data_IF_634565180452
#
_entry.id   IF_634565180452
#
_cell.length_a   1.000
_cell.length_b   1.000
_cell.length_c   1.000
_cell.angle_alpha   90.00
_cell.angle_beta   90.00
_cell.angle_gamma   90.00
#
_symmetry.space_group_name_H-M   'P 1'
#
loop_
_entity.id
_entity.type
_entity.pdbx_description
1 polymer ?
#
# COMPACT_ATOMS: atom_id res chain seq x y z
N UNK A 1 2.00 -3.44 -24.34
CA UNK A 1 2.74 -3.08 -22.91
C UNK A 1 1.81 -3.75 -21.84
N UNK A 2 2.57 -4.73 -20.92
CA UNK A 2 1.59 -5.53 -20.29
C UNK A 2 1.78 -4.28 -19.18
N UNK A 3 0.37 -3.88 -18.74
CA UNK A 3 0.12 -1.91 -17.25
C UNK A 3 0.14 -3.53 -16.35
N UNK A 4 1.47 -2.96 -15.62
CA UNK A 4 1.56 -3.95 -14.09
C UNK A 4 0.81 -4.12 -13.41
N UNK A 5 0.23 -4.82 -12.92
CA UNK A 5 -0.88 -5.04 -11.48
C UNK A 5 -1.00 -3.87 -10.28
N UNK A 6 -1.42 -2.82 -9.78
CA UNK A 6 -1.14 -2.06 -8.71
C UNK A 6 -1.58 -2.58 -7.87
N UNK A 7 -1.08 -2.68 -6.97
CA UNK A 7 -1.35 -2.92 -5.50
C UNK A 7 -0.87 -1.83 -4.37
N UNK A 8 -2.20 -1.75 -3.50
CA UNK A 8 -2.29 -0.66 -2.69
C UNK A 8 -2.04 -1.19 -1.34
N UNK A 9 -0.98 -0.88 -0.69
CA UNK A 9 -0.41 -1.54 0.91
C UNK A 9 -0.90 -0.49 1.99
N UNK A 10 -1.91 -0.77 2.56
CA UNK A 10 -2.52 0.23 3.69
C UNK A 10 -1.12 -0.33 4.95
N UNK A 11 -0.85 0.57 5.94
CA UNK A 11 0.17 0.22 6.38
C UNK A 11 1.32 0.13 6.22
N UNK A 12 1.89 0.42 5.07
CA UNK A 12 3.16 -0.44 5.17
C UNK A 12 4.58 -0.21 5.38
N UNK A 13 4.36 1.29 6.47
CA UNK A 13 5.31 1.41 6.96
C UNK A 13 5.39 0.57 8.74
N UNK A 14 4.42 -0.56 8.59
CA UNK A 14 4.15 -1.15 9.74
C UNK A 14 5.22 -2.84 9.53
N UNK A 15 5.47 -3.34 10.45
CA UNK A 15 5.49 -4.68 10.08
C UNK A 15 5.51 -5.47 9.27
N UNK A 16 4.27 -5.70 9.06
CA UNK A 16 2.90 -6.44 8.32
C UNK A 16 3.14 -6.36 7.21
N UNK A 17 2.61 -4.54 6.78
CA UNK A 17 2.39 -4.03 6.00
C UNK A 17 3.48 -3.77 5.53
N UNK A 18 4.77 -3.78 5.64
CA UNK A 18 6.13 -3.04 4.93
C UNK A 18 6.57 -4.66 4.22
N UNK A 19 6.71 -5.89 4.99
CA UNK A 19 7.05 -7.17 4.90
C UNK A 19 6.63 -7.51 3.47
N UNK A 20 5.10 -7.05 3.22
CA UNK A 20 4.35 -7.33 2.21
C UNK A 20 4.81 -6.32 0.93
N UNK A 21 4.45 -5.01 1.43
CA UNK A 21 5.10 -4.12 0.08
C UNK A 21 6.52 -4.19 -0.45
N UNK A 22 7.36 -4.82 0.45
CA UNK A 22 8.67 -5.04 -0.28
C UNK A 22 8.87 -6.49 -1.08
N UNK A 23 8.19 -7.30 -0.30
CA UNK A 23 7.89 -8.72 -1.39
C UNK A 23 7.50 -8.43 -2.71
N UNK A 24 6.30 -7.91 -2.57
CA UNK A 24 5.29 -7.41 -4.00
C UNK A 24 6.24 -6.55 -4.99
N UNK A 25 7.63 -5.89 -4.47
CA UNK A 25 8.20 -4.75 -5.06
C UNK A 25 9.12 -5.82 -5.54
N UNK A 26 10.02 -6.31 -5.10
CA UNK A 26 10.60 -7.68 -5.43
C UNK A 26 10.45 -8.43 -6.17
N UNK A 27 8.55 -9.61 -6.11
CA UNK A 27 8.46 -10.20 -7.41
C UNK A 27 8.25 -9.28 -9.16
N UNK A 28 8.54 -8.14 -8.82
CA UNK A 28 8.50 -7.22 -9.98
C UNK A 28 6.77 -7.08 -11.36
N UNK A 29 6.44 -7.86 -10.74
CA UNK A 29 5.05 -8.47 -11.30
C UNK A 29 3.69 -7.39 -10.91
N UNK A 30 4.13 -6.54 -9.43
CA UNK A 30 3.30 -5.03 -8.85
C UNK A 30 3.83 -4.02 -9.33
N UNK A 31 3.35 -3.17 -9.51
CA UNK A 31 3.48 -1.69 -8.90
C UNK A 31 3.10 -1.30 -7.77
N UNK A 32 3.88 -1.31 -6.55
CA UNK A 32 3.32 -0.88 -4.95
C UNK A 32 3.02 0.68 -4.97
N UNK A 33 2.02 0.54 -4.35
CA UNK A 33 1.64 1.62 -3.79
C UNK A 33 1.29 1.89 -2.15
N UNK A 34 2.32 2.05 -1.55
CA UNK A 34 2.21 2.17 -0.04
C UNK A 34 1.55 3.35 0.79
N UNK A 35 0.48 3.04 1.64
CA UNK A 35 0.09 4.35 1.86
C UNK A 35 0.77 4.36 3.84
N UNK A 36 1.11 5.76 4.03
CA UNK A 36 1.50 6.03 5.63
C UNK A 36 1.02 7.77 5.84
N UNK A 37 0.73 7.42 6.62
CA UNK A 37 0.76 9.51 7.45
C UNK A 37 1.92 10.18 7.38
N UNK A 38 3.19 9.30 7.72
CA UNK A 38 4.02 10.27 7.82
C UNK A 38 4.99 9.59 6.15
N UNK A 39 5.73 10.21 5.50
CA UNK A 39 6.30 10.27 4.69
C UNK A 39 7.88 9.81 5.21
N UNK A 40 7.63 11.17 5.95
CA UNK A 40 9.22 11.49 6.05
C UNK A 40 9.82 10.31 7.16
N UNK A 41 9.16 9.80 8.20
CA UNK A 41 9.70 8.37 8.69
C UNK A 41 10.85 7.65 7.88
N UNK A 42 11.51 7.31 8.59
CA UNK A 42 12.58 6.57 8.25
C UNK A 42 12.32 4.79 7.88
N UNK A 43 11.71 4.79 7.89
CA UNK A 43 10.70 3.12 7.67
C UNK A 43 10.07 3.90 6.16
N UNK A 44 9.23 4.92 6.05
CA UNK A 44 9.04 5.41 5.15
C UNK A 44 9.67 5.70 3.93
N UNK A 45 10.94 6.04 3.76
CA UNK A 45 12.63 6.90 3.34
C UNK A 45 13.39 5.51 3.08
N UNK A 46 12.89 3.86 3.69
CA UNK A 46 13.19 2.79 3.61
C UNK A 46 12.35 2.55 2.20
N UNK A 47 11.13 2.47 2.24
CA UNK A 47 10.31 1.53 1.25
C UNK A 47 10.50 2.40 0.35
N UNK A 48 10.76 3.75 -0.24
CA UNK A 48 10.76 4.31 -1.05
C UNK A 48 12.08 3.89 -1.71
N UNK A 49 13.47 3.57 -1.25
CA UNK A 49 14.37 2.68 -1.73
C UNK A 49 14.42 1.79 -2.68
N UNK A 50 13.34 0.95 -1.64
CA UNK A 50 12.61 -0.39 -2.27
C UNK A 50 11.93 -0.61 -3.34
N UNK A 51 11.90 0.90 -3.98
CA UNK A 51 10.59 1.24 -5.05
C UNK A 51 9.45 1.03 -4.81
N UNK A 52 8.90 1.14 -3.40
CA UNK A 52 7.50 1.66 -3.64
C UNK A 52 7.08 3.18 -3.81
N UNK A 53 6.04 3.17 -4.26
CA UNK A 53 5.63 4.66 -4.45
C UNK A 53 4.82 4.93 -3.11
N UNK A 54 4.80 5.79 -2.16
CA UNK A 54 3.99 6.36 -0.97
C UNK A 54 4.15 7.38 -1.20
N UNK A 55 2.13 7.32 -0.68
CA UNK A 55 1.40 8.33 -0.70
C UNK A 55 1.00 8.76 0.49
N UNK A 56 0.58 9.74 0.86
CA UNK A 56 0.37 10.32 2.36
C UNK A 56 -0.87 10.34 2.11
N UNK A 57 -1.60 9.48 3.42
CA UNK A 57 -3.36 9.67 3.38
C UNK A 57 -3.82 9.02 4.64
N UNK A 58 -4.63 10.17 5.70
CA UNK A 58 -5.30 9.42 6.83
C UNK A 58 -6.16 8.41 6.55
N UNK A 59 -6.27 7.35 7.12
CA UNK A 59 -7.42 6.33 7.09
C UNK A 59 -8.09 6.65 8.32
N UNK A 60 -8.21 7.97 8.28
CA UNK A 60 -9.23 8.46 9.52
C UNK A 60 -10.03 9.10 8.59
N UNK A 61 -9.85 9.40 7.66
CA UNK A 61 -11.16 9.88 6.96
C UNK A 61 -12.07 8.56 6.18
N UNK A 62 -12.74 8.74 6.89
CA UNK A 62 -14.25 7.79 6.88
C UNK A 62 -14.62 6.91 5.32
N UNK A 63 -13.78 8.06 4.32
CA UNK A 63 -14.05 7.59 2.82
C UNK A 63 -13.07 6.29 2.18
N UNK A 64 -12.07 5.89 2.98
CA UNK A 64 -11.54 4.92 2.57
C UNK A 64 -11.80 3.74 1.82
N UNK A 65 -13.11 3.05 2.54
CA UNK A 65 -13.61 1.95 2.67
C UNK A 65 -14.55 2.24 1.37
N UNK A 66 -15.06 3.67 0.91
CA UNK A 66 -16.25 3.41 -0.45
C UNK A 66 -15.19 3.51 -1.87
N UNK A 67 -14.04 4.18 -1.62
CA UNK A 67 -13.06 4.08 -2.56
C UNK A 67 -12.77 3.15 -3.29
N UNK A 68 -12.66 1.39 -2.05
CA UNK A 68 -12.22 0.76 -2.81
C UNK A 68 -13.15 0.08 -3.37
N UNK A 69 -14.57 0.45 -3.24
CA UNK A 69 -15.99 -0.54 -4.07
C UNK A 69 -15.82 0.02 -5.40
N UNK A 70 -15.95 1.40 -5.58
CA UNK A 70 -16.64 2.06 -6.54
C UNK A 70 -15.27 2.15 -7.51
N UNK A 71 -14.45 1.48 -7.96
CA UNK A 71 -13.90 1.98 -9.32
C UNK A 71 -13.98 0.60 -10.57
N UNK A 72 -14.98 0.49 -11.13
CA UNK A 72 -15.00 -0.93 -12.15
C UNK A 72 -13.73 -1.05 -13.37
N UNK A 73 -13.08 0.33 -13.18
CA UNK A 73 -11.87 0.21 -14.17
C UNK A 73 -10.80 -0.58 -13.58
N UNK A 74 -10.97 -0.80 -12.12
CA UNK A 74 -9.60 -1.69 -11.58
C UNK A 74 -9.87 -2.99 -10.97
N UNK A 75 -10.05 -3.43 -12.42
CA UNK A 75 -10.70 -5.21 -12.23
C UNK A 75 -9.17 -5.92 -12.01
N UNK A 76 -8.34 -5.48 -11.97
CA UNK A 76 -6.69 -5.70 -11.53
C UNK A 76 -6.09 -6.15 -10.36
N UNK A 77 -6.86 -4.90 -9.68
CA UNK A 77 -6.09 -4.20 -8.61
C UNK A 77 -6.03 -4.96 -7.17
N UNK A 78 -5.29 -5.71 -6.56
CA UNK A 78 -5.63 -6.68 -5.26
C UNK A 78 -5.39 -5.69 -4.29
N UNK A 79 -6.69 -5.53 -3.64
CA UNK A 79 -6.51 -4.88 -2.31
C UNK A 79 -6.08 -5.55 -1.22
N UNK A 80 -5.00 -5.46 -0.59
CA UNK A 80 -4.77 -5.88 0.69
C UNK A 80 -4.61 -4.98 2.10
N UNK A 81 -5.80 -5.23 2.99
CA UNK A 81 -6.35 -4.81 3.99
C UNK A 81 -5.44 -5.40 5.38
N UNK A 82 -4.42 -5.13 5.72
CA UNK A 82 -4.02 -5.54 6.51
C UNK A 82 -3.95 -4.74 7.95
N UNK A 83 -5.05 -4.74 8.21
CA UNK A 83 -5.23 -4.21 9.93
C UNK A 83 -6.20 -4.54 10.62
N UNK A 84 -5.85 -5.96 11.04
CA UNK A 84 -6.47 -6.81 11.77
C UNK A 84 -4.91 -7.08 13.24
N UNK A 85 -5.34 -7.32 13.91
CA UNK A 85 -4.40 -7.28 15.75
C UNK A 85 -3.08 -6.98 15.82
N UNK A 86 -3.00 -5.79 16.34
CA UNK A 86 -2.68 -4.95 17.58
C UNK A 86 -2.36 -4.09 18.06
N UNK A 87 -3.57 -3.94 18.73
CA UNK A 87 -4.21 -2.62 19.51
C UNK A 87 -4.78 -2.98 20.57
N UNK A 88 -4.11 -4.39 21.19
CA UNK A 88 -4.34 -4.64 22.38
C UNK A 88 -3.09 -5.80 22.54
#
# INVERSE_FOLDING_TARGET
MSSKKVVVVFGATGWQGGSVARALVKSGEYSVRGVTRDLHSEKAQRLVRDGVDLMNYDLNDRLVLLLSVVDSSLQNSIIFFIKLIFSL
#
